data_IF_696039856058
#
_entry.id   IF_696039856058
#
_cell.length_a   1.000
_cell.length_b   1.000
_cell.length_c   1.000
_cell.angle_alpha   90.00
_cell.angle_beta   90.00
_cell.angle_gamma   90.00
#
_symmetry.space_group_name_H-M   'P 1'
#
loop_
_entity.id
_entity.type
_entity.pdbx_description
1 polymer ?
#
# COMPACT_ATOMS: atom_id res chain seq x y z
N UNK A 1 50.33 55.68 31.64
CA UNK A 1 50.79 54.36 31.55
C UNK A 1 49.61 53.85 31.70
N UNK A 2 49.24 52.71 31.16
CA UNK A 2 48.18 52.04 31.94
C UNK A 2 48.70 50.54 31.31
N UNK A 3 48.73 49.95 32.97
CA UNK A 3 48.67 48.45 32.82
C UNK A 3 48.64 47.61 32.23
N UNK A 4 49.54 46.71 31.31
CA UNK A 4 49.55 45.59 30.74
C UNK A 4 48.33 44.30 31.26
N UNK A 5 48.25 44.58 31.80
CA UNK A 5 47.71 43.40 33.28
C UNK A 5 45.79 44.01 32.79
N UNK A 6 45.43 45.06 32.39
CA UNK A 6 44.29 44.99 32.05
C UNK A 6 43.49 44.29 30.87
N UNK A 7 44.17 44.21 29.61
CA UNK A 7 43.89 44.09 28.45
C UNK A 7 43.29 42.41 28.12
N UNK A 8 43.54 41.91 29.75
CA UNK A 8 44.04 39.93 29.19
C UNK A 8 42.39 39.36 29.73
N UNK A 9 41.94 40.49 31.16
CA UNK A 9 40.67 40.15 31.74
C UNK A 9 39.49 40.67 30.53
N UNK A 10 39.23 41.47 29.47
CA UNK A 10 38.23 41.49 28.63
C UNK A 10 38.34 40.42 27.50
N UNK A 11 39.43 39.54 27.63
CA UNK A 11 39.30 38.35 26.45
C UNK A 11 38.30 37.28 27.02
N UNK A 12 38.58 36.75 28.15
CA UNK A 12 37.62 35.91 28.87
C UNK A 12 36.38 36.13 28.95
N UNK A 13 35.76 36.77 28.99
CA UNK A 13 34.14 37.09 29.55
C UNK A 13 33.53 37.09 27.83
N UNK A 14 34.47 37.31 26.43
CA UNK A 14 33.56 37.23 25.65
C UNK A 14 33.36 35.22 25.12
N UNK A 15 33.97 34.30 25.89
CA UNK A 15 33.87 33.26 25.39
C UNK A 15 32.81 32.47 26.47
N UNK A 16 32.11 32.56 27.16
CA UNK A 16 30.91 32.65 27.65
C UNK A 16 29.57 33.34 27.20
N UNK A 17 29.71 33.85 25.98
CA UNK A 17 28.92 34.85 25.30
C UNK A 17 27.84 34.06 24.47
N UNK A 18 28.38 32.64 23.96
CA UNK A 18 27.48 32.23 23.39
C UNK A 18 26.28 30.86 23.83
N UNK A 19 25.04 31.76 24.24
CA UNK A 19 24.25 31.10 24.48
C UNK A 19 23.76 30.38 22.70
N UNK A 20 24.40 29.46 22.03
CA UNK A 20 23.70 29.13 20.87
C UNK A 20 22.48 28.65 21.59
N UNK A 21 21.61 29.14 21.39
CA UNK A 21 20.25 28.20 21.21
C UNK A 21 20.02 27.28 20.28
N UNK A 22 20.19 26.03 21.01
CA UNK A 22 20.11 24.76 20.41
C UNK A 22 18.43 25.38 19.92
N UNK A 23 18.10 25.46 18.91
CA UNK A 23 16.98 25.29 18.59
C UNK A 23 16.18 24.10 18.67
N UNK A 24 15.82 23.75 19.92
CA UNK A 24 14.72 22.36 19.91
C UNK A 24 14.63 21.83 18.74
N UNK A 25 14.97 20.96 18.12
CA UNK A 25 14.90 20.76 16.78
C UNK A 25 13.11 19.90 17.02
N UNK A 26 12.40 20.48 16.41
CA UNK A 26 11.20 20.56 16.13
C UNK A 26 10.71 18.47 16.09
N UNK A 27 10.65 17.98 16.86
CA UNK A 27 10.92 16.56 16.78
C UNK A 27 10.04 15.99 15.68
N UNK A 28 10.27 16.11 14.47
CA UNK A 28 9.19 15.85 13.43
C UNK A 28 9.33 13.93 13.81
N UNK A 29 7.98 13.97 14.00
CA UNK A 29 7.06 12.53 14.54
C UNK A 29 7.36 11.83 13.19
N UNK A 30 8.22 10.65 13.24
CA UNK A 30 8.55 10.13 11.73
C UNK A 30 7.21 9.85 11.18
N UNK A 31 7.44 10.23 9.81
CA UNK A 31 6.29 10.53 8.44
C UNK A 31 5.48 9.04 8.92
N UNK A 32 4.29 9.22 9.14
CA UNK A 32 3.30 8.09 8.72
C UNK A 32 4.20 7.03 7.62
N UNK A 33 4.17 5.96 8.01
CA UNK A 33 4.25 5.21 6.91
C UNK A 33 2.61 5.09 5.39
N UNK A 34 3.63 4.89 4.34
CA UNK A 34 2.74 5.31 3.28
C UNK A 34 1.83 3.63 3.13
N UNK A 35 0.73 3.94 2.61
CA UNK A 35 -0.24 3.10 2.63
C UNK A 35 -0.67 2.36 0.80
N UNK A 36 -0.36 1.41 0.65
CA UNK A 36 -0.76 0.91 -0.80
C UNK A 36 -1.94 0.57 -0.58
N UNK A 37 -3.35 0.46 -1.53
CA UNK A 37 -4.12 -0.11 -1.63
C UNK A 37 -4.28 -1.28 -2.99
N UNK A 38 -4.94 -2.02 -2.78
CA UNK A 38 -5.26 -2.73 -4.11
C UNK A 38 -6.62 -3.38 -4.01
N UNK A 39 -7.44 -2.53 -4.93
CA UNK A 39 -9.12 -3.23 -5.27
C UNK A 39 -9.48 -4.37 -5.46
N UNK A 40 -10.92 -4.67 -5.16
CA UNK A 40 -10.88 -6.18 -5.61
C UNK A 40 -11.75 -6.13 -7.37
N UNK A 41 -12.41 -7.31 -7.36
CA UNK A 41 -12.75 -7.51 -8.55
C UNK A 41 -13.97 -6.63 -8.92
N UNK A 42 -14.10 -6.02 -10.34
CA UNK A 42 -15.28 -5.05 -10.79
C UNK A 42 -15.12 -3.65 -9.92
N UNK A 43 -14.20 -3.41 -9.53
CA UNK A 43 -14.04 -1.98 -8.90
C UNK A 43 -12.74 -1.22 -9.55
N UNK A 44 -12.35 -0.05 -9.58
CA UNK A 44 -10.87 0.39 -9.65
C UNK A 44 -9.98 1.04 -8.56
N UNK A 45 -9.38 1.85 -8.96
CA UNK A 45 -8.09 2.61 -7.98
C UNK A 45 -9.11 3.80 -7.25
N UNK A 46 -9.78 4.41 -8.13
CA UNK A 46 -10.14 5.66 -8.02
C UNK A 46 -11.56 5.86 -7.60
N UNK A 47 -12.45 5.20 -7.56
CA UNK A 47 -14.01 5.18 -7.21
C UNK A 47 -14.53 6.00 -6.05
N UNK A 48 -15.06 7.64 -6.30
CA UNK A 48 -15.43 8.08 -4.96
C UNK A 48 -16.08 6.89 -4.35
N UNK A 49 -17.19 6.42 -4.28
CA UNK A 49 -17.66 5.47 -3.53
C UNK A 49 -17.32 4.03 -2.89
N UNK A 50 -15.71 3.62 -3.04
CA UNK A 50 -15.41 2.94 -3.02
C UNK A 50 -13.86 2.35 -2.29
N UNK A 51 -12.49 2.63 -2.75
CA UNK A 51 -11.60 2.90 -3.10
C UNK A 51 -11.16 4.48 -2.46
N UNK A 52 -11.47 5.27 -3.33
CA UNK A 52 -11.87 6.83 -3.06
C UNK A 52 -12.66 6.74 -1.18
N UNK A 53 -13.38 6.74 -1.04
CA UNK A 53 -14.04 6.93 0.19
C UNK A 53 -13.49 6.02 1.25
N UNK A 54 -12.29 4.98 0.98
CA UNK A 54 -11.14 4.53 2.29
C UNK A 54 -9.80 5.50 1.90
N UNK A 55 -9.36 5.72 0.71
CA UNK A 55 -8.65 7.29 0.98
C UNK A 55 -8.61 7.92 1.40
N UNK A 56 -9.75 8.69 1.22
CA UNK A 56 -10.24 10.26 1.99
C UNK A 56 -10.16 9.17 3.51
N UNK A 57 -10.93 8.44 4.18
CA UNK A 57 -10.77 8.16 5.16
C UNK A 57 -9.88 7.98 6.38
N UNK A 58 -8.49 7.25 5.34
CA UNK A 58 -7.24 6.99 6.04
C UNK A 58 -6.57 8.35 6.24
N UNK A 59 -6.71 9.32 4.73
CA UNK A 59 -5.91 10.53 4.98
C UNK A 59 -6.73 11.45 6.29
N UNK A 60 -7.78 11.48 6.47
CA UNK A 60 -8.53 12.50 7.40
C UNK A 60 -8.31 11.74 9.33
N UNK A 61 -7.84 10.52 9.28
CA UNK A 61 -7.21 9.80 10.38
C UNK A 61 -5.88 9.89 10.71
N UNK A 62 -4.98 10.02 9.52
CA UNK A 62 -3.33 9.80 9.15
C UNK A 62 -3.04 11.03 8.71
N UNK A 63 -2.58 12.37 9.21
CA UNK A 63 -2.94 13.46 8.54
C UNK A 63 -1.26 13.40 7.67
N UNK A 64 -0.78 13.42 6.48
CA UNK A 64 0.31 13.39 5.73
C UNK A 64 0.65 11.88 5.46
N UNK A 65 -0.25 11.19 5.36
CA UNK A 65 0.13 9.69 5.08
C UNK A 65 -0.04 9.70 3.37
N UNK A 66 0.78 9.18 2.57
CA UNK A 66 0.92 9.11 1.34
C UNK A 66 0.12 7.66 0.80
N UNK A 67 -0.85 7.92 0.23
CA UNK A 67 -1.88 6.81 -0.13
C UNK A 67 -1.37 6.27 -2.05
N UNK A 68 -1.15 5.17 -2.12
CA UNK A 68 -1.00 5.06 -3.44
C UNK A 68 -2.41 3.69 -3.82
N UNK A 69 -3.27 4.02 -4.54
CA UNK A 69 -4.21 3.37 -4.54
C UNK A 69 -4.24 2.74 -6.17
N UNK A 70 -4.00 1.65 -6.12
CA UNK A 70 -3.07 1.01 -7.69
C UNK A 70 -4.13 0.88 -8.60
N UNK A 71 -3.88 1.33 -9.97
CA UNK A 71 -4.29 1.22 -11.35
C UNK A 71 -3.56 0.65 -12.22
N UNK A 72 -4.56 -0.57 -12.29
CA UNK A 72 -3.69 -1.64 -13.61
C UNK A 72 -4.45 -1.46 -14.97
N UNK A 73 -3.93 -0.48 -14.96
CA UNK A 73 -4.05 -0.16 -16.88
C UNK A 73 -4.10 1.53 -16.99
N UNK A 74 -4.30 1.93 -18.43
CA UNK A 74 -4.28 3.41 -18.50
C UNK A 74 -5.67 4.25 -18.18
N UNK A 75 -6.45 3.60 -17.88
CA UNK A 75 -7.64 4.28 -17.80
C UNK A 75 -8.69 3.52 -16.87
N UNK A 76 -9.57 4.11 -16.11
CA UNK A 76 -10.29 3.26 -15.05
C UNK A 76 -11.18 2.15 -16.14
N UNK A 77 -11.44 2.67 -16.88
CA UNK A 77 -12.18 1.38 -17.56
C UNK A 77 -11.30 -0.04 -17.61
N UNK A 78 -10.30 0.69 -18.09
CA UNK A 78 -9.45 -0.89 -18.23
C UNK A 78 -8.64 -1.43 -16.98
N UNK A 79 -8.71 -0.64 -16.08
CA UNK A 79 -8.34 -1.30 -14.42
C UNK A 79 -9.31 -2.22 -14.00
N UNK A 80 -10.96 -1.65 -13.80
CA UNK A 80 -11.96 -2.55 -13.83
C UNK A 80 -11.98 -3.68 -15.24
N UNK A 81 -11.98 -3.83 -16.06
CA UNK A 81 -11.98 -4.85 -17.14
C UNK A 81 -10.68 -5.62 -16.63
N UNK A 82 -9.61 -5.24 -16.29
CA UNK A 82 -8.37 -5.98 -16.09
C UNK A 82 -8.15 -6.80 -14.53
N UNK A 83 -9.42 -6.23 -13.80
CA UNK A 83 -9.58 -7.48 -12.19
C UNK A 83 -10.71 -8.46 -13.05
N UNK A 84 -10.68 -8.71 -13.83
CA UNK A 84 -11.30 -9.89 -14.82
C UNK A 84 -10.40 -10.81 -15.73
N UNK A 85 -9.98 -10.11 -16.25
CA UNK A 85 -9.69 -10.49 -17.87
C UNK A 85 -7.32 -10.31 -17.91
N UNK A 86 -7.43 -9.77 -16.96
CA UNK A 86 -5.73 -10.03 -17.04
C UNK A 86 -5.32 -10.79 -16.18
N UNK A 87 -4.04 -11.82 -16.78
CA UNK A 87 -3.63 -12.80 -16.18
C UNK A 87 -2.38 -12.05 -14.48
N UNK A 88 -3.05 -12.60 -13.29
CA UNK A 88 -2.53 -11.98 -12.23
C UNK A 88 -1.32 -11.56 -12.02
N UNK A 89 -0.38 -13.01 -12.38
CA UNK A 89 1.15 -13.00 -12.52
C UNK A 89 1.74 -11.67 -12.93
N UNK A 90 1.31 -11.14 -14.20
CA UNK A 90 1.43 -10.37 -14.92
C UNK A 90 0.86 -9.17 -14.42
N UNK A 91 -0.42 -9.01 -13.62
CA UNK A 91 -0.56 -7.92 -12.19
C UNK A 91 0.42 -7.24 -11.58
N UNK A 92 0.71 -8.74 -10.76
CA UNK A 92 1.62 -8.49 -9.67
C UNK A 92 3.18 -8.41 -10.31
N UNK A 93 3.56 -8.53 -11.17
CA UNK A 93 4.75 -7.94 -12.31
C UNK A 93 4.93 -6.40 -12.17
N UNK A 94 3.40 -6.37 -12.80
CA UNK A 94 3.37 -4.79 -12.73
C UNK A 94 3.62 -3.75 -11.61
N UNK A 95 2.73 -4.15 -10.92
CA UNK A 95 2.71 -3.75 -9.20
C UNK A 95 4.14 -3.64 -8.15
N UNK A 96 4.98 -4.91 -8.84
CA UNK A 96 6.32 -4.69 -8.47
C UNK A 96 7.16 -3.59 -8.85
N UNK A 97 6.49 -3.56 -10.24
CA UNK A 97 7.46 -2.20 -11.15
C UNK A 97 6.92 -1.25 -10.35
N UNK A 98 6.04 -0.72 -10.22
CA UNK A 98 5.31 0.65 -9.81
C UNK A 98 5.97 0.80 -8.36
N UNK A 99 5.60 -0.24 -7.50
CA UNK A 99 6.80 -0.32 -6.04
C UNK A 99 7.67 0.04 -5.92
N UNK A 100 9.02 -0.78 -6.70
CA UNK A 100 9.84 -0.06 -6.93
C UNK A 100 10.53 1.19 -7.17
N UNK A 101 9.32 2.35 -8.35
CA UNK A 101 9.46 3.12 -8.92
C UNK A 101 9.59 4.72 -7.69
N UNK A 102 8.32 3.95 -6.78
CA UNK A 102 8.05 5.16 -6.22
C UNK A 102 9.11 5.48 -5.10
N UNK A 103 9.71 6.45 -5.01
CA UNK A 103 10.77 6.79 -3.84
C UNK A 103 9.72 7.03 -2.50
N UNK A 104 8.73 7.14 -2.18
CA UNK A 104 8.20 7.41 -0.84
C UNK A 104 7.97 5.91 -0.10
N UNK A 105 7.86 4.85 -0.55
CA UNK A 105 7.64 3.48 -0.27
C UNK A 105 8.95 2.68 -0.45
N UNK A 106 10.56 3.77 -0.51
CA UNK A 106 11.64 2.68 -0.22
C UNK A 106 11.95 2.61 1.09
N UNK A 107 11.07 3.16 2.18
CA UNK A 107 12.01 3.12 3.56
C UNK A 107 10.64 1.81 4.09
N UNK A 108 9.70 1.23 3.50
CA UNK A 108 8.85 0.42 3.99
C UNK A 108 7.18 1.17 3.54
N UNK A 109 6.45 0.27 3.36
CA UNK A 109 4.80 0.97 3.32
C UNK A 109 3.72 -0.57 3.68
N UNK A 110 3.24 0.33 4.34
CA UNK A 110 1.81 -0.61 4.47
C UNK A 110 0.76 -1.14 3.73
N UNK A 111 0.04 -2.16 3.53
CA UNK A 111 -0.79 -2.69 2.21
C UNK A 111 -2.25 -2.92 2.74
N UNK A 112 -3.13 -2.75 2.07
CA UNK A 112 -4.49 -3.16 2.16
C UNK A 112 -5.13 -3.83 0.88
N UNK A 113 -5.51 -5.00 1.10
CA UNK A 113 -5.93 -5.38 0.07
C UNK A 113 -8.06 -5.99 0.50
N UNK A 114 -8.66 -5.84 -0.71
CA UNK A 114 -10.11 -5.78 -0.46
C UNK A 114 -10.07 -6.56 -1.67
N UNK A 115 -11.15 -7.54 -1.24
CA UNK A 115 -11.85 -8.71 -2.12
C UNK A 115 -10.65 -10.09 -2.56
N UNK A 116 -9.97 -9.73 -4.09
CA UNK A 116 -9.03 -10.43 -4.61
C UNK A 116 -8.03 -9.74 -3.88
N UNK A 117 -8.02 -8.36 -3.90
CA UNK A 117 -6.30 -7.68 -3.90
C UNK A 117 -5.68 -8.02 -2.73
N UNK A 118 -5.83 -8.52 -1.84
CA UNK A 118 -5.08 -8.97 -0.61
C UNK A 118 -4.78 -10.39 -0.49
N UNK A 119 -4.77 -11.36 -1.30
CA UNK A 119 -4.45 -12.52 -1.90
C UNK A 119 -3.33 -11.71 -3.27
N UNK A 120 -3.55 -10.77 -3.57
CA UNK A 120 -2.59 -10.32 -4.89
C UNK A 120 -1.13 -9.89 -4.14
N UNK A 121 -1.78 -9.24 -3.27
CA UNK A 121 -0.72 -8.24 -1.67
C UNK A 121 0.15 -9.22 -1.23
N UNK A 122 -0.73 -10.37 -1.04
CA UNK A 122 0.49 -11.34 -0.45
C UNK A 122 1.31 -12.15 -1.43
N UNK A 123 0.72 -12.13 -2.79
CA UNK A 123 2.04 -12.78 -4.11
C UNK A 123 3.02 -11.43 -4.15
N UNK A 124 2.25 -10.14 -3.97
CA UNK A 124 3.41 -9.21 -4.04
C UNK A 124 4.51 -9.27 -3.04
N UNK A 125 3.94 -9.10 -1.80
CA UNK A 125 4.80 -10.17 -0.32
C UNK A 125 6.23 -10.89 -0.46
N UNK A 126 5.33 -12.40 -0.89
CA UNK A 126 6.29 -13.18 -1.57
C UNK A 126 7.49 -12.84 -2.69
N UNK A 127 6.83 -12.06 -3.67
CA UNK A 127 7.91 -12.56 -4.96
C UNK A 127 8.26 -11.00 -4.90
N UNK A 128 8.28 -10.08 -4.68
CA UNK A 128 9.30 -8.96 -4.81
C UNK A 128 9.26 -8.16 -3.07
N UNK A 129 10.54 -8.40 -2.44
CA UNK A 129 10.06 -8.04 -1.15
C UNK A 129 11.19 -6.65 -0.85
N UNK A 130 11.58 -5.81 -1.67
CA UNK A 130 11.88 -4.45 -2.11
C UNK A 130 10.74 -3.71 -2.95
N UNK A 131 10.20 -2.66 -2.07
CA UNK A 131 10.52 -2.05 -1.03
C UNK A 131 9.86 -2.93 -0.04
N UNK A 132 10.08 -2.69 1.36
CA UNK A 132 9.54 -3.88 2.15
C UNK A 132 8.22 -3.58 2.55
N UNK A 133 7.29 -4.11 2.64
CA UNK A 133 6.32 -4.38 2.89
C UNK A 133 6.25 -4.38 4.32
N UNK A 134 5.36 -3.57 5.62
CA UNK A 134 5.44 -3.77 6.81
C UNK A 134 4.56 -4.37 7.34
N UNK A 135 3.15 -4.41 7.05
CA UNK A 135 1.84 -4.68 7.76
C UNK A 135 1.17 -4.91 6.08
N UNK A 136 0.75 -6.25 6.32
CA UNK A 136 -0.78 -6.57 5.09
C UNK A 136 -1.99 -6.64 5.76
N UNK A 137 -2.84 -5.73 5.57
CA UNK A 137 -3.96 -5.73 5.80
C UNK A 137 -5.48 -6.42 5.00
N UNK A 138 -5.89 -7.63 5.12
CA UNK A 138 -6.61 -8.12 3.92
C UNK A 138 -8.07 -8.35 5.12
N UNK A 139 -8.97 -7.05 3.45
CA UNK A 139 -10.35 -7.59 3.90
C UNK A 139 -11.33 -8.62 3.06
N UNK A 140 -11.72 -9.50 3.83
CA UNK A 140 -12.96 -10.11 3.04
C UNK A 140 -12.16 -11.32 2.07
N UNK A 141 -10.72 -11.34 2.13
CA UNK A 141 -10.10 -11.75 0.92
C UNK A 141 -10.20 -13.49 0.94
N UNK A 142 -9.89 -14.11 -0.37
CA UNK A 142 -9.74 -15.58 -0.48
C UNK A 142 -8.68 -16.25 -0.80
N UNK A 143 -8.17 -15.77 0.42
CA UNK A 143 -6.15 -16.54 0.70
C UNK A 143 -6.20 -18.12 0.07
N UNK A 144 -7.20 -18.71 0.13
CA UNK A 144 -7.49 -20.32 -0.15
C UNK A 144 -8.22 -20.79 -1.18
N UNK A 145 -8.10 -19.56 -2.18
CA UNK A 145 -9.12 -19.56 -3.06
C UNK A 145 -10.86 -20.00 -3.23
N UNK A 146 -11.49 -20.20 -3.96
CA UNK A 146 -13.00 -20.21 -3.43
C UNK A 146 -13.19 -21.58 -4.54
N UNK A 147 -14.39 -22.47 -4.49
CA UNK A 147 -14.92 -23.49 -4.53
C UNK A 147 -16.33 -23.37 -4.79
N UNK A 148 -17.30 -22.44 -5.53
CA UNK A 148 -18.17 -22.16 -5.05
C UNK A 148 -18.78 -20.49 -6.15
N UNK A 149 -19.98 -20.34 -6.53
CA UNK A 149 -20.54 -19.08 -7.00
C UNK A 149 -21.48 -18.89 -6.02
N UNK A 150 -21.22 -17.17 -6.32
CA UNK A 150 -22.22 -16.37 -5.29
C UNK A 150 -23.60 -16.65 -5.10
N UNK A 151 -23.95 -16.40 -3.87
CA UNK A 151 -25.45 -16.80 -3.65
C UNK A 151 -26.29 -18.27 -4.52
N UNK A 152 -25.19 -19.48 -4.63
CA UNK A 152 -25.89 -20.03 -5.48
C UNK A 152 -25.34 -21.57 -4.59
N UNK A 153 -26.05 -22.13 -3.45
CA UNK A 153 -25.66 -22.94 -2.48
C UNK A 153 -25.23 -24.51 -3.12
N UNK A 154 -24.08 -25.06 -3.57
CA UNK A 154 -24.08 -26.78 -3.93
C UNK A 154 -24.52 -27.37 -2.83
N UNK A 155 -24.72 -27.43 -1.89
CA UNK A 155 -25.51 -28.48 -0.85
C UNK A 155 -26.99 -28.07 -0.93
N UNK A 156 -27.66 -27.61 -1.69
CA UNK A 156 -29.58 -27.44 -1.75
C UNK A 156 -29.58 -27.37 -3.09
N UNK A 157 -28.41 -26.78 -4.23
CA UNK A 157 -28.91 -26.89 -5.69
C UNK A 157 -27.97 -27.58 -6.06
N UNK A 158 -28.36 -28.78 -7.10
CA UNK A 158 -27.66 -29.66 -8.44
C UNK A 158 -27.64 -28.64 -9.30
N UNK A 159 -27.55 -27.55 -9.25
CA UNK A 159 -27.46 -26.84 -10.78
C UNK A 159 -26.57 -26.00 -10.72
N UNK A 160 -26.48 -25.37 -9.29
CA UNK A 160 -24.90 -24.62 -8.67
C UNK A 160 -23.66 -26.01 -8.65
N UNK A 161 -24.14 -27.05 -7.66
CA UNK A 161 -23.02 -28.07 -7.46
C UNK A 161 -22.48 -28.56 -8.98
N UNK A 162 -23.09 -28.98 -10.08
CA UNK A 162 -22.62 -28.99 -11.57
C UNK A 162 -21.98 -28.11 -11.67
N UNK A 163 -21.96 -26.62 -11.74
CA UNK A 163 -21.60 -25.37 -12.28
C UNK A 163 -20.12 -25.19 -11.86
N UNK A 164 -20.44 -25.50 -10.47
CA UNK A 164 -19.06 -25.29 -9.58
C UNK A 164 -18.04 -26.02 -9.98
N UNK A 165 -18.65 -27.55 -10.00
CA UNK A 165 -17.40 -28.43 -10.31
C UNK A 165 -16.93 -28.54 -12.27
N UNK A 166 -17.87 -28.27 -12.82
CA UNK A 166 -16.96 -27.85 -14.27
C UNK A 166 -16.79 -26.65 -14.68
N UNK A 167 -16.70 -25.49 -13.48
CA UNK A 167 -15.85 -24.70 -13.86
C UNK A 167 -14.30 -24.74 -13.31
N UNK A 168 -14.70 -25.76 -12.16
CA UNK A 168 -13.13 -26.23 -11.82
C UNK A 168 -12.52 -27.06 -12.70
N UNK A 169 -13.13 -28.06 -13.55
CA UNK A 169 -12.84 -28.76 -14.57
C UNK A 169 -12.09 -27.72 -15.71
N UNK A 170 -12.76 -27.14 -16.10
CA UNK A 170 -12.27 -26.08 -17.04
C UNK A 170 -10.99 -24.64 -16.43
N UNK A 171 -11.14 -24.79 -15.45
CA UNK A 171 -10.18 -23.30 -14.72
C UNK A 171 -8.81 -24.50 -14.52
N UNK A 172 -8.52 -25.31 -14.96
CA UNK A 172 -7.88 -26.59 -14.55
C UNK A 172 -7.25 -27.46 -16.28
N UNK A 173 -8.07 -26.98 -17.16
CA UNK A 173 -7.85 -27.22 -18.21
C UNK A 173 -6.51 -26.39 -19.17
N UNK A 174 -6.09 -27.17 -19.67
CA UNK A 174 -4.49 -26.70 -20.33
C UNK A 174 -4.88 -26.33 -21.99
N UNK A 175 -5.97 -26.21 -22.41
CA UNK A 175 -6.51 -26.03 -23.60
C UNK A 175 -6.97 -24.78 -23.60
N UNK A 176 -7.35 -24.05 -22.44
CA UNK A 176 -7.34 -22.77 -22.11
C UNK A 176 -7.14 -21.99 -21.41
#
# INVERSE_FOLDING_TARGET
MASSSCLWLLALAFLLGSCTSLALGHLDHPAPLPLVIWHGMGDSCCNPLSMGAIKKMVEKKIPGIHILSLEIGKTLEKDVENSFFLNVDSQVTTVCQILAKDPKLQQGYNAMGVSQGGQFLRAVAQRCPSPPMVNLISVGEQHQGVFGLPQCPGESSHICDFIRKTLNAGAYNKAI
#
